data_IF_335733245808
#
_entry.id   IF_335733245808
#
_cell.length_a   1.000
_cell.length_b   1.000
_cell.length_c   1.000
_cell.angle_alpha   90.00
_cell.angle_beta   90.00
_cell.angle_gamma   90.00
#
_symmetry.space_group_name_H-M   'P 1'
#
loop_
_entity.id
_entity.type
_entity.pdbx_description
1 polymer ?
#
# COMPACT_ATOMS: atom_id res chain seq x y z
N UNK A 1 77.81 -23.43 11.09
CA UNK A 1 77.93 -22.73 9.66
C UNK A 1 76.16 -23.12 8.92
N UNK A 2 75.34 -21.85 9.47
CA UNK A 2 73.66 -22.13 8.80
C UNK A 2 73.43 -21.35 9.48
N UNK A 3 73.13 -20.07 8.91
CA UNK A 3 71.99 -19.03 9.55
C UNK A 3 72.20 -17.46 8.74
N UNK A 4 72.38 -17.54 7.29
CA UNK A 4 72.37 -16.66 6.95
C UNK A 4 71.94 -16.69 5.81
N UNK A 5 71.18 -17.42 4.91
CA UNK A 5 70.00 -17.86 3.50
C UNK A 5 68.59 -17.73 4.18
N UNK A 6 68.06 -17.29 5.11
CA UNK A 6 66.78 -17.69 5.66
C UNK A 6 66.17 -15.97 5.30
N UNK A 7 66.75 -14.92 5.10
CA UNK A 7 66.67 -13.31 5.38
C UNK A 7 66.58 -12.60 3.78
N UNK A 8 66.71 -13.17 2.73
CA UNK A 8 67.06 -12.94 1.66
C UNK A 8 66.04 -12.80 0.38
N UNK A 9 64.95 -12.99 1.32
CA UNK A 9 64.42 -13.69 -0.60
C UNK A 9 62.70 -12.67 0.17
N UNK A 10 62.22 -12.77 1.58
CA UNK A 10 61.33 -11.36 1.61
C UNK A 10 61.90 -10.25 1.16
N UNK A 11 62.85 -9.83 1.41
CA UNK A 11 63.78 -8.68 0.79
C UNK A 11 63.59 -8.17 -1.10
N UNK A 12 64.04 -9.43 -1.69
CA UNK A 12 63.50 -9.06 -3.21
C UNK A 12 62.16 -9.36 -3.47
N UNK A 13 61.44 -9.55 -2.82
CA UNK A 13 59.98 -9.71 -3.22
C UNK A 13 59.42 -8.37 -3.13
N UNK A 14 59.83 -7.81 -1.88
CA UNK A 14 59.26 -6.48 -1.65
C UNK A 14 60.15 -5.66 -2.61
N UNK A 15 61.01 -5.61 -3.23
CA UNK A 15 61.66 -4.56 -4.36
C UNK A 15 61.37 -5.68 -5.79
N UNK A 16 60.71 -6.15 -5.59
CA UNK A 16 60.03 -6.61 -6.92
C UNK A 16 58.56 -6.33 -6.99
N UNK A 17 57.46 -5.68 -5.84
CA UNK A 17 56.91 -5.47 -5.90
C UNK A 17 56.58 -3.70 -5.82
N UNK A 18 57.56 -2.90 -5.64
CA UNK A 18 57.77 -1.27 -6.02
C UNK A 18 58.47 -1.12 -7.20
N UNK A 19 58.48 -2.01 -7.68
CA UNK A 19 59.49 -1.46 -9.10
C UNK A 19 57.99 -1.51 -10.46
N UNK A 20 57.09 -2.49 -10.42
CA UNK A 20 55.48 -2.68 -10.80
C UNK A 20 54.42 -1.70 -10.80
N UNK A 21 55.15 -0.59 -9.97
CA UNK A 21 53.84 0.33 -9.77
C UNK A 21 54.36 1.84 -10.25
N UNK A 22 55.32 1.76 -11.31
CA UNK A 22 56.03 3.30 -11.81
C UNK A 22 56.00 2.90 -13.43
N UNK A 23 54.86 2.46 -13.94
CA UNK A 23 55.32 2.51 -15.23
C UNK A 23 53.74 2.02 -15.89
N UNK A 24 52.52 2.86 -16.13
CA UNK A 24 51.25 2.78 -16.32
C UNK A 24 50.21 4.07 -15.96
N UNK A 25 50.73 4.42 -17.20
CA UNK A 25 49.59 5.90 -17.04
C UNK A 25 48.34 4.61 -17.56
N UNK A 26 47.38 4.01 -16.84
CA UNK A 26 45.65 4.11 -16.86
C UNK A 26 45.24 4.81 -15.73
N UNK A 27 44.79 5.84 -16.54
CA UNK A 27 44.01 7.03 -15.91
C UNK A 27 43.08 6.26 -14.84
N UNK A 28 43.17 6.12 -13.31
CA UNK A 28 42.63 5.86 -12.03
C UNK A 28 40.85 6.14 -12.28
N UNK A 29 40.29 5.49 -12.93
CA UNK A 29 39.07 5.48 -12.21
C UNK A 29 39.17 5.70 -11.49
N UNK A 30 38.74 7.23 -10.45
CA UNK A 30 38.60 7.56 -9.25
C UNK A 30 36.89 7.11 -9.21
N UNK A 31 36.90 5.98 -8.47
CA UNK A 31 35.96 4.98 -7.79
C UNK A 31 35.55 6.09 -6.76
N UNK A 32 34.91 7.14 -6.87
CA UNK A 32 34.05 7.89 -5.91
C UNK A 32 33.71 6.66 -4.78
N UNK A 33 33.73 6.26 -3.95
CA UNK A 33 32.59 5.51 -3.13
C UNK A 33 31.79 6.28 -2.54
N UNK A 34 31.01 6.44 -3.61
CA UNK A 34 29.58 7.11 -3.03
C UNK A 34 29.25 6.52 -1.93
N UNK A 35 28.88 8.03 -0.89
CA UNK A 35 28.81 8.21 0.47
C UNK A 35 27.12 7.56 0.39
N UNK A 36 26.66 6.24 0.28
CA UNK A 36 25.63 5.56 0.57
C UNK A 36 24.60 5.92 1.36
N UNK A 37 23.85 7.33 1.34
CA UNK A 37 23.34 7.56 2.38
C UNK A 37 21.71 6.79 2.57
N UNK A 38 22.15 6.26 3.58
CA UNK A 38 21.04 5.03 3.98
C UNK A 38 19.83 6.12 4.28
N UNK A 39 18.40 5.46 4.00
CA UNK A 39 17.07 6.06 4.32
C UNK A 39 16.64 5.94 5.79
N UNK A 40 16.31 7.09 6.21
CA UNK A 40 16.02 7.10 7.77
C UNK A 40 14.64 7.75 7.63
N UNK A 41 13.97 6.73 7.95
CA UNK A 41 12.35 6.96 7.84
C UNK A 41 11.58 7.70 9.25
N UNK A 42 11.13 8.57 9.09
CA UNK A 42 10.40 9.49 10.05
C UNK A 42 10.23 8.22 11.65
N UNK A 43 10.24 8.63 13.03
CA UNK A 43 9.54 7.57 13.75
C UNK A 43 7.84 7.94 13.68
N UNK A 44 7.64 6.83 14.02
CA UNK A 44 6.31 6.12 13.94
C UNK A 44 5.49 7.65 15.20
N UNK A 45 4.63 8.15 14.63
CA UNK A 45 3.09 9.00 14.96
C UNK A 45 1.74 7.88 15.52
N UNK A 46 2.13 6.82 15.24
CA UNK A 46 0.98 5.89 16.10
C UNK A 46 1.48 6.05 17.38
N UNK A 47 0.38 6.35 18.49
CA UNK A 47 0.07 6.18 19.41
C UNK A 47 -0.39 4.59 20.46
N UNK A 48 0.62 4.09 19.92
CA UNK A 48 0.63 2.74 20.44
C UNK A 48 1.67 2.54 21.14
N UNK A 49 0.89 1.35 22.35
CA UNK A 49 2.15 0.26 23.54
C UNK A 49 2.70 -0.53 22.59
N UNK A 50 4.06 -0.86 23.36
CA UNK A 50 4.99 -1.59 22.83
C UNK A 50 4.34 -2.77 22.41
N UNK A 51 3.20 -3.85 22.85
CA UNK A 51 2.59 -4.68 22.78
C UNK A 51 2.14 -4.67 21.58
N UNK A 52 1.08 -3.44 21.45
CA UNK A 52 0.17 -2.54 20.34
C UNK A 52 0.91 -2.98 18.81
N UNK A 53 2.38 -2.26 19.15
CA UNK A 53 3.05 -2.34 18.13
C UNK A 53 3.45 -3.78 17.15
N UNK A 54 3.93 -4.58 18.23
CA UNK A 54 4.00 -5.45 17.92
C UNK A 54 2.86 -6.59 16.67
N UNK A 55 1.92 -5.92 16.59
CA UNK A 55 0.87 -6.64 16.15
C UNK A 55 0.89 -5.64 14.39
N UNK A 56 2.18 -5.10 14.15
CA UNK A 56 1.59 -4.40 12.54
C UNK A 56 2.74 -5.71 11.95
N UNK A 57 3.65 -6.12 12.10
CA UNK A 57 4.24 -7.14 11.35
C UNK A 57 3.25 -8.55 11.03
N UNK A 58 2.33 -8.90 12.01
CA UNK A 58 1.31 -9.60 11.67
C UNK A 58 0.45 -9.13 10.91
N UNK A 59 -0.17 -8.06 11.02
CA UNK A 59 -1.21 -7.16 10.21
C UNK A 59 -0.06 -7.16 8.82
N UNK A 60 1.13 -6.60 8.68
CA UNK A 60 1.86 -6.86 6.95
C UNK A 60 1.23 -8.27 6.79
N UNK A 61 2.01 -9.21 7.49
CA UNK A 61 1.84 -10.53 7.00
C UNK A 61 0.64 -10.85 6.10
N UNK A 62 -0.63 -10.84 7.25
CA UNK A 62 -1.88 -11.05 6.63
C UNK A 62 -2.47 -10.47 5.38
N UNK A 63 -1.62 -8.82 5.44
CA UNK A 63 -2.24 -8.03 4.26
C UNK A 63 -1.12 -8.55 2.92
N UNK A 64 0.06 -9.21 2.92
CA UNK A 64 0.50 -9.31 1.86
C UNK A 64 -0.31 -10.89 1.08
N UNK A 65 -0.53 -11.75 2.60
CA UNK A 65 -1.15 -13.18 2.35
C UNK A 65 -2.44 -12.67 1.20
N UNK A 66 -3.68 -12.07 2.12
CA UNK A 66 -4.67 -11.44 1.42
C UNK A 66 -4.64 -11.14 0.24
N UNK A 67 -3.60 -9.73 -0.56
CA UNK A 67 -3.65 -9.50 -1.62
C UNK A 67 -3.23 -10.70 -2.29
N UNK A 68 -2.13 -11.22 -2.02
CA UNK A 68 -1.80 -12.71 -2.85
C UNK A 68 -2.72 -13.99 -3.27
N UNK A 69 -3.85 -13.86 -2.17
CA UNK A 69 -4.83 -14.71 -2.44
C UNK A 69 -5.95 -14.31 -3.56
N UNK A 70 -6.27 -12.64 -3.53
CA UNK A 70 -6.86 -12.22 -4.12
C UNK A 70 -6.23 -11.38 -5.85
N UNK A 71 -5.09 -11.82 -6.05
CA UNK A 71 -4.40 -11.44 -6.74
C UNK A 71 -4.98 -11.70 -8.22
N UNK A 72 -5.19 -10.63 -9.07
CA UNK A 72 -5.60 -11.04 -10.40
C UNK A 72 -4.67 -10.54 -11.74
N UNK A 73 -4.27 -10.91 -12.38
CA UNK A 73 -2.75 -11.04 -13.58
C UNK A 73 -3.57 -9.57 -14.53
N UNK A 74 -2.93 -8.93 -15.06
CA UNK A 74 -3.69 -7.73 -15.65
C UNK A 74 -5.04 -6.74 -15.58
N UNK A 75 -5.03 -7.31 -14.17
CA UNK A 75 -6.49 -6.54 -13.32
C UNK A 75 -5.62 -5.33 -12.74
N UNK A 76 -6.03 -3.70 -12.62
CA UNK A 76 -5.79 -3.01 -11.36
C UNK A 76 -7.07 -3.27 -10.22
N UNK A 77 -5.75 -3.40 -9.60
CA UNK A 77 -6.31 -3.85 -8.01
C UNK A 77 -6.01 -2.70 -6.82
N UNK A 78 -6.94 -2.69 -6.32
CA UNK A 78 -6.64 -1.95 -4.80
C UNK A 78 -7.42 -2.84 -3.82
N UNK A 79 -6.80 -2.64 -2.30
CA UNK A 79 -7.35 -3.24 -1.20
C UNK A 79 -6.62 -2.35 -0.56
N UNK A 80 -7.17 -2.69 0.71
CA UNK A 80 -7.07 -2.26 2.18
C UNK A 80 -7.46 -3.51 3.04
N UNK A 81 -6.11 -4.27 3.13
CA UNK A 81 -6.09 -5.73 3.97
C UNK A 81 -6.31 -5.30 5.42
N UNK A 82 -5.91 -4.40 5.89
CA UNK A 82 -6.25 -3.58 7.37
C UNK A 82 -7.64 -3.42 7.29
N UNK A 83 -8.02 -2.90 6.71
CA UNK A 83 -9.78 -2.36 6.83
C UNK A 83 -10.36 -4.11 6.58
N UNK A 84 -9.95 -5.08 5.75
CA UNK A 84 -10.72 -6.70 5.82
C UNK A 84 -10.32 -6.76 7.50
N UNK A 85 -9.14 -7.00 7.72
CA UNK A 85 -8.60 -7.31 9.20
C UNK A 85 -9.88 -7.15 10.37
N UNK A 86 -9.62 -5.40 10.31
CA UNK A 86 -10.35 -4.72 11.35
C UNK A 86 -11.51 -5.12 11.05
N UNK A 87 -12.55 -5.21 9.61
CA UNK A 87 -14.13 -6.16 9.08
C UNK A 87 -14.21 -7.74 10.26
N UNK A 88 -12.97 -8.13 10.11
CA UNK A 88 -13.46 -9.26 10.09
C UNK A 88 -12.46 -9.83 11.58
N UNK A 89 -11.68 -8.83 12.24
CA UNK A 89 -11.81 -8.47 13.80
C UNK A 89 -13.30 -8.31 14.50
N UNK A 90 -13.96 -7.47 13.98
CA UNK A 90 -15.30 -7.11 14.40
C UNK A 90 -16.29 -8.77 14.60
N UNK A 91 -16.18 -9.62 13.19
CA UNK A 91 -16.99 -10.88 12.94
C UNK A 91 -16.43 -11.88 14.34
N UNK A 92 -15.17 -11.88 14.83
CA UNK A 92 -14.53 -12.85 15.77
C UNK A 92 -15.57 -12.64 17.15
N UNK A 93 -16.43 -11.41 17.42
CA UNK A 93 -17.08 -11.03 18.20
C UNK A 93 -18.28 -11.91 18.69
N UNK A 94 -18.39 -12.63 17.52
CA UNK A 94 -19.86 -13.13 17.46
C UNK A 94 -20.12 -14.34 16.28
N UNK A 95 -19.03 -14.79 16.25
CA UNK A 95 -18.63 -16.46 15.50
C UNK A 95 -18.16 -17.15 16.88
N UNK A 96 -18.80 -18.86 16.34
CA UNK A 96 -18.37 -20.16 17.34
C UNK A 96 -16.82 -19.82 17.30
N UNK A 97 -16.12 -20.29 15.89
CA UNK A 97 -14.42 -20.26 15.94
C UNK A 97 -14.01 -18.87 15.91
N UNK A 98 -14.40 -17.93 16.67
CA UNK A 98 -13.32 -16.76 16.58
C UNK A 98 -12.29 -16.43 16.89
N UNK A 99 -11.75 -18.03 17.74
CA UNK A 99 -10.70 -17.89 18.33
C UNK A 99 -9.56 -18.41 16.74
N UNK A 100 -10.05 -19.26 15.87
CA UNK A 100 -9.29 -19.78 14.89
C UNK A 100 -9.37 -18.48 13.62
N UNK A 101 -10.44 -17.79 13.77
CA UNK A 101 -10.17 -16.38 12.74
C UNK A 101 -9.71 -15.78 12.78
N UNK A 102 -9.44 -15.03 14.71
CA UNK A 102 -8.25 -14.28 14.87
C UNK A 102 -7.18 -14.54 14.51
N UNK A 103 -6.96 -15.75 14.89
CA UNK A 103 -5.56 -16.50 14.91
C UNK A 103 -4.75 -16.40 13.57
N UNK A 104 -5.76 -16.42 12.40
CA UNK A 104 -5.79 -16.39 10.96
C UNK A 104 -5.70 -14.89 10.94
N UNK A 105 -5.93 -13.70 11.33
CA UNK A 105 -5.84 -12.45 11.57
C UNK A 105 -4.45 -12.01 11.39
N UNK A 106 -3.90 -12.91 12.07
CA UNK A 106 -2.17 -12.43 12.71
C UNK A 106 -2.19 -12.56 14.17
N UNK A 107 -3.83 -12.29 14.99
CA UNK A 107 -3.65 -11.97 16.24
C UNK A 107 -3.13 -13.33 17.55
N UNK A 108 -2.56 -13.92 16.77
CA UNK A 108 -2.21 -15.63 17.64
C UNK A 108 -1.83 -15.44 19.38
N UNK A 109 -2.83 -15.86 20.18
CA UNK A 109 -2.56 -15.77 21.44
C UNK A 109 -3.25 -14.22 22.28
N UNK A 110 -3.69 -13.71 21.43
CA UNK A 110 -4.39 -12.45 21.83
C UNK A 110 -6.11 -13.13 22.06
N UNK A 111 -6.19 -11.81 23.23
CA UNK A 111 -7.59 -11.83 23.55
C UNK A 111 -8.75 -11.33 22.57
N UNK A 112 -9.90 -11.47 22.86
CA UNK A 112 -10.48 -10.59 21.60
C UNK A 112 -10.48 -9.55 22.62
N UNK A 113 -10.93 -9.38 23.65
CA UNK A 113 -10.50 -7.86 24.27
C UNK A 113 -9.06 -7.11 23.86
N UNK A 114 -7.94 -8.03 24.01
CA UNK A 114 -7.00 -7.09 23.21
C UNK A 114 -7.19 -6.56 22.06
N UNK A 115 -7.64 -7.95 21.50
CA UNK A 115 -7.95 -7.26 19.94
C UNK A 115 -8.53 -5.91 19.45
N UNK A 116 -9.70 -6.02 20.65
CA UNK A 116 -10.70 -5.24 20.11
C UNK A 116 -9.99 -3.81 20.35
N UNK A 117 -9.26 -3.99 22.02
CA UNK A 117 -8.74 -3.06 22.10
C UNK A 117 -7.37 -2.27 21.29
N UNK A 118 -6.60 -3.14 20.75
CA UNK A 118 -5.40 -3.12 19.51
C UNK A 118 -6.38 -2.11 18.79
N UNK A 119 -7.61 -2.29 18.27
CA UNK A 119 -8.59 -1.76 16.69
C UNK A 119 -8.54 -0.10 17.23
N UNK A 120 -9.36 -0.19 18.47
CA UNK A 120 -9.89 1.23 18.95
C UNK A 120 -8.47 2.16 19.06
N UNK A 121 -7.51 2.07 19.68
CA UNK A 121 -6.26 2.80 19.50
C UNK A 121 -5.65 2.62 18.28
N UNK A 122 -5.73 1.80 17.29
CA UNK A 122 -5.00 1.84 15.82
C UNK A 122 -5.73 2.92 15.11
N UNK A 123 -7.47 2.74 15.10
CA UNK A 123 -8.38 3.64 14.42
C UNK A 123 -7.88 5.16 14.97
N UNK A 124 -8.28 5.34 16.58
CA UNK A 124 -8.18 6.61 17.09
C UNK A 124 -6.21 7.26 16.25
N UNK A 125 -5.89 6.21 16.40
CA UNK A 125 -3.93 6.85 16.23
C UNK A 125 -3.83 7.48 14.55
N UNK A 126 -5.22 6.67 13.90
CA UNK A 126 -4.82 6.93 12.14
C UNK A 126 -5.80 7.77 12.10
N UNK A 127 -6.92 8.11 13.31
CA UNK A 127 -7.74 9.40 12.54
C UNK A 127 -7.13 10.46 13.49
N UNK A 128 -6.03 10.37 13.39
CA UNK A 128 -5.87 12.07 14.50
C UNK A 128 -5.75 13.34 13.45
N UNK A 129 -5.84 14.27 14.02
CA UNK A 129 -5.51 15.37 13.37
C UNK A 129 -4.18 15.93 13.35
N UNK A 130 -3.15 15.21 13.49
CA UNK A 130 -1.38 15.44 13.75
C UNK A 130 -0.74 15.27 12.39
N UNK A 131 -1.51 14.85 11.20
CA UNK A 131 -1.35 13.93 10.27
C UNK A 131 -1.49 15.62 8.87
N UNK A 132 -0.69 15.63 8.38
CA UNK A 132 -0.76 16.30 7.02
C UNK A 132 -1.64 16.21 6.46
N UNK A 133 -1.74 14.45 6.04
CA UNK A 133 -2.43 14.13 5.41
C UNK A 133 -3.69 13.51 5.68
N UNK A 134 -4.85 14.00 4.93
CA UNK A 134 -6.27 12.96 5.08
C UNK A 134 -6.51 11.83 4.87
N UNK A 135 -6.57 11.01 6.19
CA UNK A 135 -6.85 9.29 6.05
C UNK A 135 -8.25 9.30 6.90
N UNK A 136 -9.15 8.64 6.43
CA UNK A 136 -10.58 8.42 6.53
C UNK A 136 -10.80 6.74 6.84
N UNK A 137 -11.16 6.68 7.74
CA UNK A 137 -11.36 5.51 7.89
C UNK A 137 -12.84 4.98 8.79
N UNK A 138 -13.79 4.60 8.06
CA UNK A 138 -14.77 4.56 8.37
C UNK A 138 -15.69 3.22 8.42
N UNK A 139 -16.28 2.85 9.44
CA UNK A 139 -16.74 1.85 8.89
C UNK A 139 -18.05 1.65 9.84
N UNK A 140 -19.09 1.29 8.84
CA UNK A 140 -20.78 0.95 8.95
C UNK A 140 -21.13 -0.60 9.23
N UNK A 141 -22.14 -0.91 9.83
CA UNK A 141 -22.78 -1.64 10.38
C UNK A 141 -24.23 -1.51 10.26
N UNK A 142 -25.08 -1.47 8.44
CA UNK A 142 -26.56 -1.91 8.26
C UNK A 142 -27.20 -2.68 8.14
N UNK A 143 -28.67 -2.22 8.69
CA UNK A 143 -29.33 -3.33 8.71
C UNK A 143 -30.86 -3.01 8.63
N UNK A 144 -31.56 -3.77 7.68
CA UNK A 144 -32.93 -3.51 7.38
C UNK A 144 -33.87 -3.97 8.40
N UNK A 145 -34.73 -2.80 8.51
CA UNK A 145 -35.34 -2.75 9.70
C UNK A 145 -35.93 -4.29 9.76
N UNK A 146 -36.34 -5.17 9.16
CA UNK A 146 -37.13 -6.29 8.72
C UNK A 146 -36.07 -7.34 9.41
N UNK A 147 -34.70 -6.94 9.20
CA UNK A 147 -33.68 -8.21 10.04
C UNK A 147 -33.79 -8.42 10.93
N UNK A 148 -33.24 -9.66 11.72
CA UNK A 148 -33.31 -9.50 13.33
C UNK A 148 -32.17 -8.65 13.53
N UNK A 149 -32.38 -8.81 15.25
CA UNK A 149 -31.69 -7.57 15.52
C UNK A 149 -30.59 -8.71 16.56
N UNK A 150 -29.48 -7.98 16.44
CA UNK A 150 -28.13 -8.13 17.14
C UNK A 150 -28.22 -7.93 18.45
N UNK A 151 -27.78 -8.96 19.57
CA UNK A 151 -27.61 -8.03 20.45
C UNK A 151 -27.00 -7.04 20.85
N UNK A 152 -27.29 -6.27 22.05
CA UNK A 152 -27.24 -4.70 22.18
C UNK A 152 -25.29 -5.06 22.84
N UNK A 153 -25.00 -5.76 23.30
CA UNK A 153 -24.03 -5.78 23.70
C UNK A 153 -22.44 -6.01 22.67
N UNK A 154 -22.99 -6.57 21.71
CA UNK A 154 -22.10 -6.59 20.33
C UNK A 154 -22.49 -5.04 19.75
N UNK A 155 -23.16 -4.60 19.83
CA UNK A 155 -23.61 -3.25 18.76
C UNK A 155 -22.82 -2.21 19.84
N UNK A 156 -22.77 -2.32 20.92
CA UNK A 156 -21.93 -1.38 21.65
C UNK A 156 -19.95 -1.59 21.65
N UNK A 157 -20.09 -3.14 21.66
CA UNK A 157 -18.64 -3.33 21.07
C UNK A 157 -17.90 -2.58 19.89
N UNK A 158 -19.04 -2.80 18.68
CA UNK A 158 -18.99 -2.30 17.27
C UNK A 158 -18.35 -0.93 17.60
N UNK A 159 -19.75 -0.35 18.15
CA UNK A 159 -19.40 1.23 18.04
C UNK A 159 -18.14 1.75 19.15
N UNK A 160 -18.18 1.49 20.48
CA UNK A 160 -16.97 1.72 20.94
C UNK A 160 -15.59 1.37 20.86
N UNK A 161 -15.37 -0.20 20.10
CA UNK A 161 -13.76 -0.37 19.64
C UNK A 161 -13.96 -0.09 18.58
N UNK A 162 -14.60 0.11 17.78
CA UNK A 162 -14.28 0.34 16.10
C UNK A 162 -14.93 1.41 15.64
N UNK A 163 -15.26 2.23 16.38
CA UNK A 163 -16.47 3.03 15.97
C UNK A 163 -17.64 3.84 14.42
N UNK A 164 -18.10 2.14 15.00
CA UNK A 164 -18.96 1.69 13.27
C UNK A 164 -20.12 3.20 13.65
N UNK A 165 -20.67 3.13 12.72
CA UNK A 165 -21.96 3.71 12.23
C UNK A 165 -23.36 2.80 12.07
N UNK A 166 -23.95 2.80 12.97
CA UNK A 166 -24.84 1.77 13.15
C UNK A 166 -25.87 2.22 12.38
N UNK A 167 -26.69 1.84 11.27
CA UNK A 167 -27.79 2.09 10.67
C UNK A 167 -28.67 1.32 10.83
N UNK A 168 -30.26 1.54 10.93
CA UNK A 168 -31.32 0.85 10.72
C UNK A 168 -31.88 1.50 9.22
N UNK A 169 -32.31 0.58 8.52
CA UNK A 169 -32.51 1.12 6.62
C UNK A 169 -33.80 0.00 6.37
N UNK A 170 -34.32 0.87 5.92
CA UNK A 170 -35.54 0.39 4.80
C UNK A 170 -35.14 0.00 3.53
N UNK A 171 -34.59 -1.04 3.03
CA UNK A 171 -34.28 -1.83 2.42
C UNK A 171 -35.50 -1.50 1.26
N UNK A 172 -35.22 -0.79 -0.27
CA UNK A 172 -36.31 -1.31 -1.39
C UNK A 172 -35.54 -1.76 -2.69
N UNK A 173 -36.43 -2.24 -3.34
CA UNK A 173 -36.42 -2.70 -4.78
C UNK A 173 -35.26 -2.16 -5.44
N UNK A 174 -34.30 -2.55 -5.90
CA UNK A 174 -33.63 -1.78 -6.86
C UNK A 174 -34.22 -1.05 -7.76
N UNK A 175 -35.35 -1.00 -8.56
CA UNK A 175 -36.15 -0.37 -9.59
C UNK A 175 -36.40 0.84 -8.95
N UNK A 176 -36.45 1.20 -7.33
CA UNK A 176 -37.09 2.18 -6.70
C UNK A 176 -35.73 2.78 -6.39
N UNK A 177 -34.61 2.79 -6.06
CA UNK A 177 -33.43 3.01 -5.84
C UNK A 177 -32.56 3.40 -6.93
N UNK A 178 -32.18 4.38 -7.20
CA UNK A 178 -31.18 4.70 -8.21
C UNK A 178 -29.95 4.59 -7.93
N UNK A 179 -28.84 3.99 -8.10
CA UNK A 179 -27.04 3.87 -8.41
C UNK A 179 -26.62 4.85 -7.78
N UNK A 180 -26.28 5.48 -6.56
CA UNK A 180 -25.50 6.16 -5.86
C UNK A 180 -26.80 7.08 -5.13
N UNK A 181 -27.97 6.90 -4.72
CA UNK A 181 -28.84 7.32 -3.83
C UNK A 181 -29.59 6.26 -2.75
N UNK A 182 -28.94 5.13 -2.56
CA UNK A 182 -29.44 3.90 -1.98
C UNK A 182 -28.56 4.73 -0.31
N UNK A 183 -28.56 4.39 0.94
CA UNK A 183 -28.52 4.75 2.18
C UNK A 183 -26.93 4.17 2.06
N UNK A 184 -26.22 3.47 1.59
CA UNK A 184 -25.24 2.54 1.58
C UNK A 184 -24.31 3.53 1.03
N UNK A 185 -24.42 3.77 0.15
CA UNK A 185 -24.12 4.73 -1.13
C UNK A 185 -23.56 6.30 -0.93
N UNK A 186 -25.06 6.69 -0.21
CA UNK A 186 -24.32 7.82 0.71
C UNK A 186 -23.99 7.67 1.49
N UNK A 187 -23.50 7.03 2.59
CA UNK A 187 -22.81 6.75 3.33
C UNK A 187 -21.41 6.85 3.01
N UNK A 188 -20.52 5.97 1.67
CA UNK A 188 -19.82 6.16 1.19
C UNK A 188 -19.44 7.30 0.47
N UNK A 189 -20.33 7.80 0.36
CA UNK A 189 -20.10 9.65 -0.21
C UNK A 189 -19.57 10.35 0.67
N UNK A 190 -20.31 10.91 2.06
CA UNK A 190 -20.25 10.94 2.68
C UNK A 190 -18.89 11.23 3.69
N UNK A 191 -18.80 9.36 3.40
CA UNK A 191 -17.46 9.35 4.35
C UNK A 191 -15.63 9.12 3.55
N UNK A 192 -16.03 9.35 2.44
CA UNK A 192 -15.14 9.66 1.56
C UNK A 192 -15.03 11.23 0.57
N UNK A 193 -15.71 11.72 1.26
CA UNK A 193 -15.38 13.26 0.43
C UNK A 193 -16.11 13.22 -1.76
N UNK A 194 -17.17 11.97 -1.59
CA UNK A 194 -17.56 11.63 -2.46
C UNK A 194 -16.33 11.20 -3.50
N UNK A 195 -15.35 10.54 -3.03
CA UNK A 195 -14.42 9.71 -4.12
C UNK A 195 -15.21 8.39 -3.88
N UNK A 196 -16.02 8.19 -3.22
CA UNK A 196 -16.29 6.43 -3.33
C UNK A 196 -17.65 7.07 -3.85
N UNK A 197 -18.83 6.46 -4.79
CA UNK A 197 -19.99 7.09 -5.42
C UNK A 197 -20.90 5.78 -4.66
N UNK A 198 -20.49 4.74 -5.15
CA UNK A 198 -21.50 3.31 -4.56
C UNK A 198 -20.64 2.70 -3.54
N UNK A 199 -21.46 1.61 -2.30
CA UNK A 199 -21.08 0.93 -1.86
C UNK A 199 -20.72 -0.10 -2.69
N UNK A 200 -20.22 -1.11 -1.78
CA UNK A 200 -19.52 -2.43 -2.69
C UNK A 200 -20.62 -3.56 -2.91
N UNK A 201 -21.66 -3.44 -2.61
CA UNK A 201 -22.79 -4.27 -2.51
C UNK A 201 -24.12 -3.65 -2.19
N UNK A 202 -25.71 -4.31 -2.32
CA UNK A 202 -26.92 -3.70 -2.19
C UNK A 202 -27.29 -4.51 -1.19
N UNK A 203 -27.49 -3.83 0.26
CA UNK A 203 -28.48 -4.30 1.06
C UNK A 203 -30.09 -4.46 0.65
N UNK A 204 -30.12 -5.86 0.68
CA UNK A 204 -31.88 -6.16 0.58
C UNK A 204 -32.62 -6.11 1.62
N UNK A 205 -34.06 -6.67 1.01
CA UNK A 205 -34.54 -6.74 2.71
C UNK A 205 -34.56 -8.27 3.21
N UNK A 206 -34.27 -8.19 4.56
CA UNK A 206 -33.76 -8.98 5.94
C UNK A 206 -32.40 -9.30 5.91
N UNK A 207 -31.78 -8.32 5.16
CA UNK A 207 -30.23 -8.29 4.68
C UNK A 207 -29.42 -7.17 6.41
N UNK A 208 -28.79 -7.86 6.47
CA UNK A 208 -27.48 -7.01 7.43
C UNK A 208 -25.50 -7.08 6.95
N UNK A 209 -25.42 -5.65 6.89
CA UNK A 209 -24.11 -6.02 6.25
C UNK A 209 -23.29 -4.57 7.05
N UNK A 210 -22.10 -5.57 6.99
CA UNK A 210 -20.65 -4.81 7.82
C UNK A 210 -19.64 -4.53 6.43
N UNK A 211 -19.58 -2.96 6.38
CA UNK A 211 -18.06 -2.72 5.38
C UNK A 211 -17.63 -1.69 5.77
N UNK A 212 -16.58 -1.17 5.56
CA UNK A 212 -16.05 -0.06 5.48
C UNK A 212 -15.51 0.47 4.16
N UNK A 213 -14.96 2.00 4.59
CA UNK A 213 -14.76 2.98 3.15
C UNK A 213 -13.68 3.56 3.92
N UNK A 214 -12.59 3.18 2.94
CA UNK A 214 -11.00 3.99 3.33
C UNK A 214 -10.59 4.76 2.22
N UNK A 215 -10.25 6.17 2.72
CA UNK A 215 -10.17 7.18 2.18
C UNK A 215 -8.73 7.77 2.19
N UNK A 216 -7.49 7.59 1.28
CA UNK A 216 -6.39 8.19 1.25
C UNK A 216 -6.34 9.54 0.39
N UNK A 217 -5.78 11.06 1.07
CA UNK A 217 -5.39 11.59 -0.11
C UNK A 217 -4.00 12.35 0.70
N UNK A 218 -2.76 12.74 -0.17
CA UNK A 218 -2.09 13.79 0.77
C UNK A 218 -1.47 13.95 -0.51
N UNK A 219 -0.47 15.40 -0.34
CA UNK A 219 0.43 15.80 -1.38
C UNK A 219 1.61 15.06 -1.52
N UNK A 220 2.42 15.33 -2.68
CA UNK A 220 3.63 14.86 -2.15
C UNK A 220 4.62 16.13 -1.66
N UNK A 221 5.57 15.28 -0.43
CA UNK A 221 6.32 16.10 -0.19
C UNK A 221 7.01 17.09 -0.81
N UNK A 222 7.70 16.52 -1.67
CA UNK A 222 8.44 16.54 -3.55
C UNK A 222 7.19 16.63 -4.43
N UNK A 223 6.94 17.64 -4.83
CA UNK A 223 5.65 17.63 -6.41
C UNK A 223 6.40 16.99 -7.43
N UNK A 224 5.96 16.60 -8.53
CA UNK A 224 6.49 16.44 -9.41
C UNK A 224 6.63 17.50 -10.92
N UNK A 225 7.31 17.38 -12.11
CA UNK A 225 6.91 18.30 -12.70
C UNK A 225 5.41 18.37 -13.52
N UNK A 226 5.07 19.46 -13.49
CA UNK A 226 3.55 19.53 -14.50
C UNK A 226 4.08 19.73 -15.55
N UNK A 227 4.25 18.68 -16.19
CA UNK A 227 4.36 17.78 -18.03
C UNK A 227 4.51 16.30 -17.52
N UNK A 228 2.91 15.93 -18.23
CA UNK A 228 2.18 15.12 -18.53
C UNK A 228 2.57 14.74 -19.44
N UNK A 229 3.68 14.79 -20.10
CA UNK A 229 3.87 14.06 -21.27
C UNK A 229 3.25 12.56 -21.75
N UNK A 230 2.46 12.30 -22.74
CA UNK A 230 1.84 11.04 -22.93
C UNK A 230 3.16 9.88 -23.23
N UNK A 231 3.35 8.80 -22.75
CA UNK A 231 4.47 7.34 -22.59
C UNK A 231 3.90 6.50 -23.43
N UNK A 232 4.26 5.64 -23.61
CA UNK A 232 3.99 4.02 -23.26
C UNK A 232 4.11 3.20 -22.48
N UNK A 233 2.51 2.77 -22.06
CA UNK A 233 3.02 1.65 -20.71
C UNK A 233 2.28 0.49 -21.38
N UNK A 234 3.73 -0.44 -20.87
CA UNK A 234 3.36 -1.71 -21.68
C UNK A 234 2.27 -2.80 -20.45
N UNK A 235 1.34 -2.54 -20.93
CA UNK A 235 0.60 -3.67 -20.08
C UNK A 235 0.28 -4.93 -19.79
N UNK A 236 1.00 -5.54 -21.00
CA UNK A 236 1.21 -7.05 -20.94
C UNK A 236 2.02 -7.73 -22.37
N UNK A 237 2.30 -8.78 -22.97
CA UNK A 237 3.17 -8.74 -24.00
C UNK A 237 2.37 -8.18 -25.09
N UNK A 238 2.83 -7.68 -25.92
CA UNK A 238 2.64 -6.89 -27.30
C UNK A 238 1.74 -6.56 -27.21
N UNK A 239 1.40 -5.58 -26.07
CA UNK A 239 0.26 -4.66 -25.81
C UNK A 239 1.00 -3.43 -25.15
N UNK A 240 0.79 -2.36 -26.05
CA UNK A 240 0.83 -1.12 -25.12
C UNK A 240 -0.51 -0.52 -24.67
N UNK A 241 -0.32 1.03 -23.47
CA UNK A 241 -1.27 1.79 -23.63
C UNK A 241 -1.00 3.15 -23.46
N UNK A 242 -1.19 4.16 -24.36
CA UNK A 242 -0.64 5.29 -24.32
C UNK A 242 -1.49 5.89 -22.81
N UNK A 243 -0.22 6.74 -21.81
CA UNK A 243 -0.79 6.84 -20.52
C UNK A 243 0.11 7.82 -20.27
N UNK A 244 -0.56 9.55 -19.67
CA UNK A 244 0.05 10.73 -19.40
C UNK A 244 1.30 10.39 -18.05
N UNK A 245 2.88 10.18 -18.24
CA UNK A 245 3.48 9.96 -17.21
C UNK A 245 3.90 11.54 -16.32
N UNK A 246 3.97 11.31 -15.25
CA UNK A 246 4.79 12.06 -14.37
C UNK A 246 6.47 12.22 -14.18
N UNK A 247 7.37 13.20 -14.20
CA UNK A 247 8.67 13.27 -14.28
C UNK A 247 8.82 14.24 -13.02
N UNK A 248 10.23 13.46 -12.24
CA UNK A 248 10.71 13.76 -11.64
C UNK A 248 12.78 13.33 -11.54
N UNK A 249 13.79 14.71 -11.45
CA UNK A 249 14.71 14.49 -10.95
C UNK A 249 14.71 14.85 -9.32
N UNK A 250 15.24 13.88 -8.67
CA UNK A 250 15.92 14.36 -7.19
C UNK A 250 16.36 13.04 -7.02
N UNK A 251 16.96 13.34 -5.60
CA UNK A 251 17.27 12.52 -4.30
C UNK A 251 15.51 11.85 -3.76
N UNK A 252 16.14 10.64 -4.27
CA UNK A 252 14.80 9.67 -3.62
C UNK A 252 14.99 8.31 -2.98
N UNK A 253 14.41 7.39 -2.46
CA UNK A 253 14.51 6.26 -1.93
C UNK A 253 14.47 5.11 -2.45
N UNK A 254 15.38 4.95 -2.86
CA UNK A 254 15.64 3.52 -4.07
C UNK A 254 16.03 2.15 -3.25
N UNK A 255 15.70 1.12 -3.79
CA UNK A 255 16.03 -0.06 -3.75
C UNK A 255 16.15 -1.03 -4.64
N UNK A 256 16.65 -1.73 -4.60
CA UNK A 256 17.54 -2.69 -6.19
C UNK A 256 17.83 -4.22 -5.54
N UNK A 257 17.20 -5.10 -6.38
CA UNK A 257 17.65 -6.16 -6.09
C UNK A 257 17.23 -7.02 -7.46
N UNK A 258 17.94 -8.38 -7.73
CA UNK A 258 17.79 -9.34 -8.92
C UNK A 258 16.35 -9.63 -9.27
N UNK A 259 15.47 -9.16 -8.34
CA UNK A 259 13.70 -9.55 -8.61
C UNK A 259 13.13 -8.43 -8.84
N UNK A 260 13.32 -7.37 -8.26
CA UNK A 260 12.75 -5.70 -8.70
C UNK A 260 13.51 -4.72 -8.02
N UNK A 261 12.77 -3.78 -8.30
CA UNK A 261 13.51 -2.33 -8.11
C UNK A 261 12.19 -1.59 -7.11
N UNK A 262 12.42 -0.75 -6.22
CA UNK A 262 11.61 -0.02 -5.52
C UNK A 262 11.80 1.26 -5.04
N UNK A 263 11.18 2.36 -5.13
CA UNK A 263 11.23 3.45 -4.48
C UNK A 263 10.28 4.13 -3.41
N UNK A 264 10.69 5.09 -2.72
CA UNK A 264 9.64 5.16 -1.25
C UNK A 264 9.18 6.84 -1.61
N UNK A 265 8.67 7.49 -1.74
CA UNK A 265 8.07 8.55 -1.89
C UNK A 265 6.68 9.18 -0.92
N UNK A 266 7.42 10.01 0.00
CA UNK A 266 6.54 10.61 1.05
C UNK A 266 5.85 11.33 0.62
N UNK A 267 4.61 11.51 1.18
CA UNK A 267 3.50 12.42 1.55
C UNK A 267 3.72 13.65 2.39
N UNK A 268 3.38 14.70 2.25
CA UNK A 268 3.36 15.99 2.99
C UNK A 268 4.96 15.95 4.21
N UNK A 269 4.59 15.73 5.22
CA UNK A 269 5.59 15.75 6.41
C UNK A 269 6.35 14.42 6.68
N UNK A 270 6.41 13.16 5.71
CA UNK A 270 6.98 12.23 5.74
C UNK A 270 6.11 11.22 6.51
N UNK A 271 5.00 11.52 7.25
CA UNK A 271 4.47 10.38 8.00
C UNK A 271 3.75 9.37 7.32
N UNK A 272 3.38 9.54 5.95
CA UNK A 272 2.96 8.45 4.96
C UNK A 272 3.80 8.48 3.83
N UNK A 273 4.20 7.21 3.21
CA UNK A 273 4.97 6.94 1.48
C UNK A 273 4.18 6.25 0.94
N UNK A 274 4.19 6.38 -0.27
CA UNK A 274 3.51 5.63 -1.23
C UNK A 274 5.14 4.72 -1.84
N UNK A 275 5.14 3.38 -1.60
CA UNK A 275 6.00 2.62 -1.91
C UNK A 275 5.85 2.07 -3.67
N UNK A 276 6.45 2.00 -4.80
CA UNK A 276 6.59 1.80 -5.48
C UNK A 276 7.73 0.19 -6.23
N UNK A 277 6.60 -0.93 -6.46
CA UNK A 277 7.92 -2.09 -6.55
C UNK A 277 7.39 -2.39 -8.13
N UNK A 278 8.58 -2.38 -8.59
CA UNK A 278 8.52 -2.63 -10.11
C UNK A 278 9.37 -4.01 -10.58
N UNK A 279 8.75 -5.31 -11.25
CA UNK A 279 9.50 -6.37 -11.35
C UNK A 279 10.64 -5.99 -12.15
N UNK A 280 11.82 -6.62 -11.89
CA UNK A 280 12.74 -6.69 -13.21
C UNK A 280 12.58 -7.56 -14.24
N UNK A 281 12.06 -8.62 -14.40
CA UNK A 281 11.20 -9.35 -15.38
C UNK A 281 9.70 -8.50 -15.52
N UNK A 282 9.50 -7.92 -16.18
CA UNK A 282 8.35 -7.34 -16.87
C UNK A 282 7.03 -8.27 -17.10
N UNK A 283 5.86 -7.58 -16.04
CA UNK A 283 4.74 -8.86 -16.23
C UNK A 283 4.73 -9.71 -14.75
N UNK A 284 5.83 -9.94 -14.48
CA UNK A 284 6.07 -10.75 -12.92
C UNK A 284 5.72 -10.36 -11.81
N UNK A 285 4.62 -9.66 -11.84
CA UNK A 285 3.92 -9.32 -10.66
C UNK A 285 3.27 -10.37 -9.38
N UNK A 286 3.41 -11.09 -9.88
CA UNK A 286 2.77 -12.40 -9.22
C UNK A 286 4.30 -13.25 -8.54
N UNK A 287 5.28 -13.47 -8.90
CA UNK A 287 6.10 -13.97 -8.74
C UNK A 287 6.48 -13.08 -7.57
N UNK A 288 6.65 -11.78 -7.77
CA UNK A 288 7.34 -10.78 -6.75
C UNK A 288 6.38 -10.75 -5.55
N UNK A 289 4.89 -10.91 -5.76
CA UNK A 289 4.18 -10.84 -4.26
C UNK A 289 4.14 -12.45 -3.25
N UNK A 290 4.74 -13.40 -4.61
CA UNK A 290 5.18 -14.79 -3.34
C UNK A 290 6.41 -14.78 -2.70
N UNK A 291 7.28 -13.67 -3.43
CA UNK A 291 8.36 -13.16 -2.07
C UNK A 291 8.25 -11.83 -0.97
N UNK A 292 6.91 -11.50 -1.23
CA UNK A 292 6.79 -10.04 -0.52
C UNK A 292 5.98 -10.87 0.95
N UNK A 293 6.43 -10.72 2.30
CA UNK A 293 6.04 -10.69 3.55
C UNK A 293 6.52 -10.05 4.42
N UNK A 294 6.01 -9.59 5.76
CA UNK A 294 6.38 -8.27 6.69
C UNK A 294 7.88 -8.62 6.91
N UNK A 295 8.52 -9.65 6.58
CA UNK A 295 9.93 -9.80 7.17
C UNK A 295 10.99 -9.28 5.84
N UNK A 296 10.26 -9.51 4.35
CA UNK A 296 10.82 -8.96 3.07
C UNK A 296 10.58 -7.30 3.54
N UNK A 297 9.27 -7.46 3.98
CA UNK A 297 8.97 -6.09 3.58
C UNK A 297 9.91 -5.08 4.55
N UNK A 298 10.15 -5.44 6.19
CA UNK A 298 10.66 -4.91 6.68
C UNK A 298 12.20 -4.64 6.38
N UNK A 299 12.98 -5.35 5.96
CA UNK A 299 14.11 -5.73 5.16
C UNK A 299 14.38 -4.67 3.80
N UNK A 300 13.48 -4.66 3.13
CA UNK A 300 13.38 -3.73 2.05
C UNK A 300 13.63 -2.48 2.70
N UNK A 301 12.40 -2.16 3.55
CA UNK A 301 12.48 -0.66 3.95
C UNK A 301 13.50 -0.12 5.00
N UNK A 302 14.67 -1.03 5.54
CA UNK A 302 16.25 -0.96 6.07
C UNK A 302 16.92 -1.03 4.83
N UNK A 303 16.62 -1.35 3.60
CA UNK A 303 17.73 -1.29 2.81
C UNK A 303 17.75 -0.08 1.72
N UNK A 304 16.48 0.57 1.65
CA UNK A 304 16.77 2.31 1.03
C UNK A 304 17.63 2.80 1.28
N UNK A 305 18.42 3.01 0.05
CA UNK A 305 19.49 4.05 -0.15
C UNK A 305 19.34 5.60 -0.67
N UNK A 306 19.33 6.45 -0.54
CA UNK A 306 18.65 7.78 -0.80
C UNK A 306 19.72 8.05 -1.96
N UNK A 307 19.29 8.26 -3.12
CA UNK A 307 20.11 8.50 -4.23
C UNK A 307 19.37 9.43 -5.49
N UNK A 308 20.12 9.97 -6.16
CA UNK A 308 19.73 11.02 -7.12
C UNK A 308 18.98 9.85 -8.30
N UNK A 309 17.81 10.01 -8.90
CA UNK A 309 17.10 9.58 -9.71
C UNK A 309 16.43 10.18 -10.52
N UNK A 310 16.37 9.88 -11.94
CA UNK A 310 15.30 10.37 -12.93
C UNK A 310 14.22 9.50 -12.67
N UNK A 311 13.16 9.79 -12.41
CA UNK A 311 11.49 9.16 -12.03
C UNK A 311 10.91 9.53 -13.16
N UNK A 312 10.09 8.30 -13.77
CA UNK A 312 9.30 8.31 -14.95
C UNK A 312 7.86 7.79 -14.45
N UNK A 313 6.75 7.68 -13.64
CA UNK A 313 6.29 7.11 -13.16
C UNK A 313 4.73 7.36 -13.89
N UNK A 314 3.47 6.90 -14.61
CA UNK A 314 2.78 6.84 -14.85
C UNK A 314 1.19 7.80 -13.77
N UNK A 315 0.68 8.39 -14.33
CA UNK A 315 -0.64 8.95 -14.01
C UNK A 315 -1.95 8.14 -14.00
N UNK A 316 -2.17 7.69 -12.87
CA UNK A 316 -3.19 6.85 -12.87
C UNK A 316 -4.12 6.49 -11.71
N UNK A 317 -5.56 6.07 -11.73
CA UNK A 317 -6.50 6.11 -11.15
C UNK A 317 -6.83 4.70 -10.84
N UNK A 318 -6.92 4.27 -9.84
CA UNK A 318 -7.48 2.63 -9.35
C UNK A 318 -8.98 2.66 -8.43
N UNK A 319 -9.93 1.59 -8.88
CA UNK A 319 -11.25 1.79 -8.30
C UNK A 319 -11.34 0.62 -8.26
N UNK A 320 -11.30 -0.35 -6.84
CA UNK A 320 -11.81 -1.48 -6.53
C UNK A 320 -12.17 -2.15 -5.66
N UNK A 321 -13.07 -2.77 -6.09
CA UNK A 321 -14.35 -3.17 -4.95
C UNK A 321 -14.28 -4.79 -4.89
N UNK A 322 -14.10 -5.28 -3.37
CA UNK A 322 -14.24 -6.54 -2.94
C UNK A 322 -15.36 -6.42 -1.59
N UNK A 323 -16.14 -7.78 -2.19
CA UNK A 323 -16.69 -8.46 -0.69
C UNK A 323 -17.41 -9.74 -0.97
N UNK A 324 -17.66 -10.55 -0.05
CA UNK A 324 -17.76 -12.05 0.17
C UNK A 324 -18.85 -11.84 0.98
N UNK A 325 -19.25 -13.14 1.05
CA UNK A 325 -20.40 -13.59 1.87
C UNK A 325 -20.06 -14.37 2.92
N UNK A 326 -19.83 -14.50 3.92
CA UNK A 326 -19.76 -14.95 5.57
C UNK A 326 -20.09 -16.61 5.31
N UNK A 327 -19.27 -17.33 5.58
CA UNK A 327 -19.64 -18.87 5.93
C UNK A 327 -19.08 -19.50 7.73
N UNK A 328 -19.95 -18.60 8.10
CA UNK A 328 -19.29 -18.88 9.64
C UNK A 328 -20.97 -18.81 10.38
N UNK A 329 -20.59 -20.22 11.58
CA UNK A 329 -21.52 -20.24 12.54
C UNK A 329 -21.45 -19.17 13.37
N UNK A 330 -22.60 -18.86 13.80
CA UNK A 330 -22.17 -17.59 14.81
C UNK A 330 -23.15 -17.80 15.91
N UNK A 331 -22.55 -17.64 16.97
CA UNK A 331 -23.03 -17.96 18.58
C UNK A 331 -24.33 -17.52 18.80
N UNK A 332 -25.11 -18.03 19.59
CA UNK A 332 -26.33 -17.88 20.05
C UNK A 332 -27.96 -17.96 19.20
N UNK A 333 -27.16 -18.19 17.96
CA UNK A 333 -28.15 -18.29 17.05
C UNK A 333 -28.57 -17.12 16.41
N UNK A 334 -27.88 -16.01 16.58
CA UNK A 334 -27.48 -14.83 15.84
C UNK A 334 -27.84 -15.13 14.02
N UNK A 335 -28.84 -14.50 13.56
CA UNK A 335 -28.47 -14.54 12.03
C UNK A 335 -27.37 -13.91 11.74
N UNK A 336 -26.66 -14.70 10.77
CA UNK A 336 -25.17 -14.32 10.42
C UNK A 336 -25.76 -12.87 8.92
N UNK A 337 -24.84 -11.95 9.21
CA UNK A 337 -24.55 -11.15 8.50
C UNK A 337 -24.19 -11.66 7.64
N UNK A 338 -24.61 -11.29 5.88
CA UNK A 338 -24.33 -12.32 4.71
C UNK A 338 -22.84 -11.69 4.30
N UNK A 339 -23.07 -10.23 4.02
CA UNK A 339 -21.78 -9.74 3.13
C UNK A 339 -21.00 -8.41 4.10
N UNK A 340 -19.99 -8.82 4.26
CA UNK A 340 -18.82 -8.43 4.27
C UNK A 340 -17.90 -7.51 2.53
N UNK A 341 -17.55 -6.42 2.89
CA UNK A 341 -17.36 -5.48 2.03
C UNK A 341 -16.23 -4.38 2.13
N UNK A 342 -15.14 -3.60 0.88
CA UNK A 342 -14.93 -3.14 0.98
C UNK A 342 -14.59 -2.03 -0.25
N UNK A 343 -14.73 -0.76 -0.47
CA UNK A 343 -14.57 -0.33 -1.75
C UNK A 343 -12.94 0.61 -1.56
N UNK A 344 -12.18 0.59 -2.08
CA UNK A 344 -10.88 1.95 -2.42
C UNK A 344 -11.21 2.32 -3.23
N UNK A 345 -10.68 3.55 -3.70
CA UNK A 345 -10.24 4.18 -4.54
C UNK A 345 -8.64 5.25 -4.65
N UNK A 346 -7.95 5.16 -5.45
CA UNK A 346 -6.71 6.08 -5.45
C UNK A 346 -6.23 6.36 -6.66
N UNK A 347 -6.11 7.90 -6.31
CA UNK A 347 -5.68 8.52 -7.52
C UNK A 347 -4.09 9.24 -8.00
N UNK A 348 -3.53 9.10 -8.33
CA UNK A 348 -2.43 9.46 -8.10
C UNK A 348 -2.17 10.98 -9.26
N UNK A 349 -1.37 11.86 -9.32
CA UNK A 349 -0.91 13.02 -9.75
C UNK A 349 0.50 13.60 -9.71
N UNK A 350 0.69 14.51 -10.00
CA UNK A 350 1.79 15.53 -9.62
C UNK A 350 2.11 16.29 -8.54
N UNK A 351 0.78 16.36 -7.89
CA UNK A 351 0.36 17.20 -7.14
C UNK A 351 0.68 16.10 -5.43
N UNK A 352 -0.09 14.93 -5.57
CA UNK A 352 -0.14 13.88 -4.94
C UNK A 352 -1.04 12.55 -5.20
N UNK A 353 -2.01 12.01 -3.93
CA UNK A 353 -2.96 11.30 -3.94
C UNK A 353 -3.93 11.81 -4.18
N UNK A 354 -4.75 12.21 -4.38
CA UNK A 354 -6.03 13.18 -4.65
C UNK A 354 -7.12 12.37 -5.42
N UNK A 355 -8.73 13.09 -5.26
CA UNK A 355 -9.68 12.96 -6.58
C UNK A 355 -9.21 13.60 -7.83
N UNK A 356 -9.11 12.78 -9.13
CA UNK A 356 -8.63 13.16 -10.41
C UNK A 356 -8.66 14.88 -10.89
N UNK A 357 -8.22 15.79 -10.93
CA UNK A 357 -8.88 16.97 -11.57
C UNK A 357 -7.43 17.12 -13.06
N UNK A 358 -7.78 16.80 -14.23
CA UNK A 358 -6.57 16.74 -14.58
C UNK A 358 -6.64 18.26 -15.16
N UNK A 359 -5.64 19.49 -15.34
CA UNK A 359 -4.90 20.51 -15.60
C UNK A 359 -3.93 20.33 -17.21
N UNK A 360 -4.34 20.70 -18.03
CA UNK A 360 -3.06 20.52 -19.30
C UNK A 360 -2.21 22.45 -18.46
N UNK A 361 -1.26 21.75 -18.87
CA UNK A 361 -0.06 22.80 -18.99
C UNK A 361 1.00 22.45 -19.84
N UNK A 362 1.45 23.70 -20.59
CA UNK A 362 2.60 23.41 -21.69
C UNK A 362 4.02 24.21 -20.75
N UNK A 363 4.94 23.45 -21.70
CA UNK A 363 6.52 23.00 -21.77
C UNK A 363 7.13 24.36 -21.69
N UNK A 364 8.79 24.48 -21.04
CA UNK A 364 9.90 24.58 -22.03
C UNK A 364 10.70 23.52 -21.31
N UNK A 365 11.85 24.07 -22.38
CA UNK A 365 13.15 23.45 -22.58
C UNK A 365 13.63 23.01 -21.55
N UNK A 366 14.57 21.97 -21.57
CA UNK A 366 15.80 21.88 -20.38
C UNK A 366 17.09 21.94 -20.82
N UNK A 367 17.96 22.29 -20.00
CA UNK A 367 19.07 22.36 -19.90
C UNK A 367 19.89 21.67 -19.83
N UNK A 368 21.14 21.49 -20.78
CA UNK A 368 22.36 20.12 -20.49
C UNK A 368 23.14 20.50 -19.99
N UNK A 369 23.47 20.74 -18.40
CA UNK A 369 24.24 20.50 -18.11
C UNK A 369 24.62 20.06 -16.40
N UNK A 370 25.31 18.65 -16.94
CA UNK A 370 25.91 17.81 -15.46
C UNK A 370 26.36 16.74 -15.95
N UNK A 371 26.84 15.91 -16.36
CA UNK A 371 26.79 14.16 -17.07
C UNK A 371 27.64 13.81 -15.12
N UNK A 372 26.23 13.91 -14.07
CA UNK A 372 26.41 12.57 -13.13
C UNK A 372 25.56 11.82 -13.93
N UNK A 373 25.75 10.38 -13.84
CA UNK A 373 25.15 9.23 -14.32
C UNK A 373 24.01 9.27 -13.25
N UNK A 374 22.81 10.04 -13.63
CA UNK A 374 21.57 9.81 -12.62
C UNK A 374 20.91 8.23 -12.89
N UNK A 375 20.51 7.67 -11.78
CA UNK A 375 20.45 6.33 -11.90
C UNK A 375 18.36 6.33 -12.67
N UNK A 376 17.60 5.62 -13.02
CA UNK A 376 16.74 6.15 -13.58
C UNK A 376 15.83 5.09 -13.05
N UNK A 377 14.24 5.13 -12.70
CA UNK A 377 13.37 4.32 -12.31
C UNK A 377 12.07 4.55 -13.37
N UNK A 378 11.49 3.61 -14.07
CA UNK A 378 11.15 4.12 -14.91
C UNK A 378 9.80 2.96 -14.92
N UNK A 379 8.44 3.41 -14.95
CA UNK A 379 7.26 2.52 -13.91
C UNK A 379 6.56 2.60 -15.46
N UNK A 380 6.75 1.93 -16.43
CA UNK A 380 6.60 1.44 -17.72
C UNK A 380 5.75 -0.20 -17.81
N UNK A 381 5.57 -0.82 -17.26
CA UNK A 381 5.40 -1.70 -17.23
C UNK A 381 4.61 -2.55 -15.47
N UNK A 382 3.34 -3.04 -15.63
CA UNK A 382 3.17 -3.65 -14.36
C UNK A 382 3.69 -3.97 -12.82
N UNK A 383 3.29 -3.09 -11.96
CA UNK A 383 3.95 -2.88 -10.75
C UNK A 383 3.04 -2.98 -9.60
N UNK A 384 3.33 -3.31 -8.30
CA UNK A 384 2.88 -3.05 -6.92
C UNK A 384 3.09 -2.09 -6.43
N UNK A 385 2.18 -1.26 -5.59
CA UNK A 385 2.22 -0.21 -4.92
C UNK A 385 1.57 0.16 -3.70
N UNK A 386 2.24 0.64 -2.34
CA UNK A 386 1.93 0.69 -1.01
C UNK A 386 1.54 2.21 -0.53
N UNK A 387 0.59 2.09 0.19
CA UNK A 387 0.56 3.59 0.99
C UNK A 387 0.74 2.63 2.60
N UNK A 388 1.51 3.52 2.64
CA UNK A 388 2.66 3.12 4.06
C UNK A 388 2.10 4.13 5.78
N UNK A 389 1.93 3.85 6.58
CA UNK A 389 2.84 4.78 7.53
C UNK A 389 4.36 4.54 7.49
N UNK A 390 4.98 5.62 7.30
CA UNK A 390 6.57 5.76 7.06
C UNK A 390 7.53 4.83 8.62
N UNK A 391 6.65 5.56 9.89
CA UNK A 391 7.43 5.33 11.14
C UNK A 391 7.23 3.69 11.42
N UNK A 392 6.43 2.95 11.51
CA UNK A 392 6.18 2.31 11.70
C UNK A 392 5.89 0.41 10.56
N UNK A 393 6.11 1.23 9.57
CA UNK A 393 5.90 0.37 8.34
C UNK A 393 4.66 -0.51 8.03
N UNK A 394 3.63 -0.06 8.67
CA UNK A 394 2.15 -0.54 8.40
C UNK A 394 1.74 -0.28 7.25
N UNK A 395 1.25 -1.00 6.64
CA UNK A 395 0.88 -1.22 5.27
C UNK A 395 -1.23 -0.68 5.38
N UNK A 396 -1.40 0.41 4.81
CA UNK A 396 -2.46 1.21 4.63
C UNK A 396 -3.54 0.00 3.30
N UNK A 397 -3.15 0.34 2.78
CA UNK A 397 -2.86 0.17 1.23
C UNK A 397 -2.28 -0.42 0.11
N UNK A 398 -2.56 -1.54 -0.55
CA UNK A 398 -1.69 -2.41 -1.29
C UNK A 398 -2.50 -2.38 -2.78
N UNK A 399 -1.82 -2.46 -3.73
CA UNK A 399 -2.39 -2.08 -5.26
C UNK A 399 -1.22 -2.86 -6.45
N UNK A 400 -1.94 -3.22 -7.27
CA UNK A 400 -1.24 -3.05 -8.68
C UNK A 400 -1.77 -2.57 -9.68
N UNK A 401 -1.49 -1.84 -9.84
CA UNK A 401 -1.42 -1.15 -11.24
C UNK A 401 -0.78 -1.96 -12.76
N UNK A 402 -1.70 -2.26 -13.60
CA UNK A 402 -1.55 -2.69 -14.90
C UNK A 402 -1.33 -2.27 -15.79
N UNK A 403 -2.31 -1.27 -16.28
CA UNK A 403 -2.57 -0.58 -17.29
C UNK A 403 -3.89 -1.32 -18.28
N UNK A 404 -4.78 -1.79 -17.43
CA UNK A 404 -6.04 -2.28 -18.02
C UNK A 404 -6.93 -1.75 -18.33
N UNK A 405 -7.65 -1.69 -19.62
CA UNK A 405 -8.85 -0.78 -20.15
C UNK A 405 -9.58 -0.64 -19.16
N UNK A 406 -10.24 0.60 -18.66
CA UNK A 406 -11.42 0.55 -18.37
C UNK A 406 -13.09 0.33 -18.86
N UNK A 407 -12.90 0.10 -20.32
CA UNK A 407 -13.79 -0.52 -20.98
C UNK A 407 -13.75 -1.94 -20.92
N UNK A 408 -12.74 -2.32 -20.42
CA UNK A 408 -13.01 -4.41 -19.85
C UNK A 408 -14.16 -4.61 -18.70
N UNK A 409 -13.60 -3.65 -17.83
CA UNK A 409 -14.46 -3.29 -16.55
C UNK A 409 -15.52 -2.89 -16.47
N UNK A 410 -16.44 -3.08 -17.66
CA UNK A 410 -17.97 -2.68 -17.69
C UNK A 410 -18.66 -4.38 -18.24
N UNK A 411 -17.96 -5.07 -18.56
CA UNK A 411 -19.01 -6.43 -18.87
C UNK A 411 -18.74 -7.76 -17.89
N UNK A 412 -17.50 -7.24 -16.75
CA UNK A 412 -17.71 -8.33 -15.61
C UNK A 412 -18.38 -8.86 -14.54
#
# INVERSE_FOLDING_TARGET
MTNRVKYLIPAIFALMMAALVCCGKEEGEIVLEDNVEKTVFPKTRLSLTESEMSNIAPSNDYTFRFFRDNYQAETDMLLSPLGYQLTLAMVCNVVKNGEALRENLGFKGESMEGVNTYFQHLIQALSGEAFSNELSLANAFMTDVRAEKYPESFINILKSNYFVDYHEIEAKPLSEQPIGSRPEDIWCQDNTDGMIQTAPFVIKKYETSLFNAFLFKGEWQDKFEKDQTPGEFFSKPERSVRTPFMRKDGKVNLYRCEDFSAVSLPFGDGTFDLSIILPTVRYNVGGVLEKLDSKAWESLRGEFVRKEVRMVIPVFSTSYSKWQTLDYEFIGGIAPFKLIGQKATFAMNEDGASAASVTQAHVPVADLSSIVRKETFIADSPFIYTITESGSGLILFIGVYSGADKEEMIQS
#
